data_IF_602191594936
#
_entry.id   IF_602191594936
#
_cell.length_a   1.000
_cell.length_b   1.000
_cell.length_c   1.000
_cell.angle_alpha   90.00
_cell.angle_beta   90.00
_cell.angle_gamma   90.00
#
_symmetry.space_group_name_H-M   'P 1'
#
loop_
_entity.id
_entity.type
_entity.pdbx_description
1 polymer ?
#
# COMPACT_ATOMS: atom_id res chain seq x y z
N UNK A 1 -24.65 -13.23 1.04
CA UNK A 1 -24.26 -13.22 2.23
C UNK A 1 -22.88 -13.46 2.12
N UNK A 2 -22.06 -12.66 2.04
CA UNK A 2 -20.07 -12.21 1.67
C UNK A 2 -19.32 -13.18 2.01
N UNK A 3 -18.65 -13.51 1.60
CA UNK A 3 -17.34 -14.58 1.95
C UNK A 3 -16.14 -13.13 2.15
N UNK A 4 -15.84 -13.44 2.89
CA UNK A 4 -14.52 -12.42 3.48
C UNK A 4 -13.23 -13.25 3.04
N UNK A 5 -12.68 -12.33 2.37
CA UNK A 5 -11.08 -12.59 1.75
C UNK A 5 -10.61 -11.01 2.16
N UNK A 6 -8.99 -10.82 1.91
CA UNK A 6 -8.28 -9.81 2.19
C UNK A 6 -6.88 -10.35 0.80
N UNK A 7 -6.33 -8.59 0.39
CA UNK A 7 -5.17 -8.79 -0.18
C UNK A 7 -4.16 -8.01 0.82
N UNK A 8 -2.97 -8.54 0.47
CA UNK A 8 -1.50 -7.74 1.11
C UNK A 8 -0.70 -7.15 -0.60
N UNK A 9 -0.45 -6.34 -0.03
CA UNK A 9 0.93 -5.53 -1.29
C UNK A 9 2.08 -5.27 -0.62
N UNK A 10 2.85 -6.03 -1.36
CA UNK A 10 4.42 -5.26 -0.89
C UNK A 10 4.79 -4.71 -2.71
N UNK A 11 5.56 -3.73 -2.04
CA UNK A 11 5.79 -2.40 -2.52
C UNK A 11 7.23 -3.25 -3.63
N UNK A 12 7.79 -3.30 -4.77
CA UNK A 12 9.03 -3.54 -5.28
C UNK A 12 8.89 -2.68 -5.72
N UNK A 13 8.94 -1.81 -5.93
CA UNK A 13 9.49 -0.51 -6.38
C UNK A 13 8.64 0.72 -5.92
N UNK A 14 9.07 2.20 -6.09
CA UNK A 14 8.06 3.18 -5.23
C UNK A 14 7.05 2.95 -6.17
N UNK A 15 5.74 3.81 -5.48
CA UNK A 15 4.17 3.07 -5.40
C UNK A 15 3.67 4.36 -5.65
N UNK A 16 3.77 5.48 -6.55
CA UNK A 16 2.66 6.56 -7.09
C UNK A 16 1.36 6.06 -6.78
N UNK A 17 0.20 6.34 -6.36
CA UNK A 17 -1.44 6.39 -6.70
C UNK A 17 -1.74 7.66 -7.27
N UNK A 18 -1.63 8.53 -7.86
CA UNK A 18 -1.61 9.89 -7.89
C UNK A 18 -3.35 10.27 -7.17
N UNK A 19 -3.29 11.06 -6.63
CA UNK A 19 -4.42 11.82 -5.63
C UNK A 19 -4.75 13.14 -6.33
N UNK A 20 -6.09 13.23 -7.09
CA UNK A 20 -6.40 14.98 -7.21
C UNK A 20 -7.44 14.67 -6.01
N UNK A 21 -7.07 15.63 -5.18
CA UNK A 21 -7.55 16.01 -4.12
C UNK A 21 -8.45 17.38 -3.95
N UNK A 22 -7.91 18.17 -4.79
CA UNK A 22 -7.75 19.51 -4.83
C UNK A 22 -6.80 20.11 -3.13
N UNK A 23 -6.15 19.74 -2.57
CA UNK A 23 -5.30 20.32 -1.93
C UNK A 23 -3.43 20.47 -2.92
N UNK A 24 -3.79 20.11 -3.89
CA UNK A 24 -2.48 20.41 -4.96
C UNK A 24 -2.04 21.65 -4.72
N UNK A 25 -1.24 22.34 -3.48
CA UNK A 25 -0.56 23.57 -3.75
C UNK A 25 0.52 23.37 -4.75
N UNK A 26 0.42 23.88 -5.83
CA UNK A 26 1.60 23.96 -6.48
C UNK A 26 2.03 22.67 -7.47
N UNK A 27 3.03 22.62 -7.95
CA UNK A 27 3.09 21.48 -9.05
C UNK A 27 4.03 19.97 -8.41
N UNK A 28 2.46 19.40 -7.57
CA UNK A 28 3.14 18.12 -6.97
C UNK A 28 2.18 17.23 -7.15
N UNK A 29 2.68 16.32 -7.68
CA UNK A 29 1.60 15.21 -7.85
C UNK A 29 1.92 14.44 -6.00
N UNK A 30 0.82 14.62 -5.82
CA UNK A 30 0.49 13.66 -4.02
C UNK A 30 -0.18 12.36 -4.45
N UNK A 31 -0.14 11.33 -3.24
CA UNK A 31 -0.69 10.08 -3.07
C UNK A 31 -1.86 9.96 -2.14
N UNK A 32 -2.49 9.44 -2.78
CA UNK A 32 -3.77 9.05 -1.86
C UNK A 32 -3.30 9.02 -0.26
N UNK A 33 -4.07 9.76 0.68
CA UNK A 33 -3.82 9.31 2.16
C UNK A 33 -5.39 9.24 3.09
N UNK A 34 -4.99 8.08 4.19
CA UNK A 34 -6.27 7.96 5.12
C UNK A 34 -6.44 9.20 5.74
N UNK A 35 -7.56 9.82 6.21
CA UNK A 35 -7.75 11.06 6.89
C UNK A 35 -7.45 10.77 8.29
N UNK A 36 -7.33 9.99 8.84
CA UNK A 36 -6.94 9.68 10.31
C UNK A 36 -5.69 9.76 10.59
N UNK A 37 -5.02 9.03 9.86
CA UNK A 37 -3.50 8.34 10.29
C UNK A 37 -2.75 9.52 9.51
N UNK A 38 -2.91 10.17 8.46
CA UNK A 38 -2.37 10.82 7.35
C UNK A 38 -1.39 10.10 6.45
N UNK A 39 -1.57 8.45 6.91
CA UNK A 39 -0.35 7.72 5.80
C UNK A 39 -1.11 7.43 4.43
N UNK A 40 -0.20 7.29 3.38
CA UNK A 40 -1.14 6.68 2.13
C UNK A 40 -1.35 5.56 1.90
N UNK A 41 -2.09 5.59 1.26
CA UNK A 41 -3.25 4.23 0.49
C UNK A 41 -3.64 4.52 -0.59
N UNK A 42 -3.73 3.34 -0.91
CA UNK A 42 -4.15 2.88 -2.40
C UNK A 42 -5.86 2.53 -2.82
N UNK A 43 -6.37 3.29 -2.93
CA UNK A 43 -8.23 3.16 -3.47
C UNK A 43 -8.36 1.93 -3.91
N UNK A 44 -9.35 1.34 -3.30
CA UNK A 44 -10.34 -0.27 -3.83
C UNK A 44 -10.27 0.45 -5.52
N UNK A 45 -10.98 1.34 -6.19
CA UNK A 45 -10.91 1.94 -6.90
C UNK A 45 -9.91 1.27 -7.94
N UNK A 46 -8.54 1.77 -7.50
CA UNK A 46 -6.98 1.37 -8.44
C UNK A 46 -6.94 0.27 -8.12
N UNK A 47 -6.90 -0.39 -6.99
CA UNK A 47 -6.85 -1.63 -6.89
C UNK A 47 -7.88 -2.69 -8.11
N UNK A 48 -9.24 -2.79 -7.62
CA UNK A 48 -10.15 -2.80 -8.60
C UNK A 48 -9.89 -2.59 -10.47
N UNK A 49 -9.71 -1.39 -10.53
CA UNK A 49 -9.46 -1.24 -11.78
C UNK A 49 -7.89 -2.02 -12.37
N UNK A 50 -6.79 -2.72 -11.51
CA UNK A 50 -6.14 -3.29 -12.40
C UNK A 50 -6.44 -4.59 -12.16
N UNK A 51 -7.06 -5.04 -11.65
CA UNK A 51 -7.29 -6.70 -11.50
C UNK A 51 -8.23 -6.93 -12.52
N UNK A 52 -9.52 -5.81 -12.63
CA UNK A 52 -10.30 -6.16 -14.13
C UNK A 52 -9.59 -5.85 -15.65
N UNK A 53 -8.08 -4.85 -15.17
CA UNK A 53 -7.06 -5.11 -16.16
C UNK A 53 -6.56 -6.59 -16.73
N UNK A 54 -6.46 -6.54 -15.91
CA UNK A 54 -5.79 -7.97 -16.08
C UNK A 54 -6.47 -9.32 -16.16
N UNK A 55 -7.38 -9.43 -15.34
CA UNK A 55 -8.75 -10.56 -16.21
C UNK A 55 -9.05 -10.11 -17.31
N UNK A 56 -9.09 -9.17 -17.91
CA UNK A 56 -9.50 -8.78 -19.34
C UNK A 56 -8.50 -9.22 -20.19
N UNK A 57 -7.10 -9.28 -19.82
CA UNK A 57 -6.10 -9.20 -21.08
C UNK A 57 -6.57 -10.81 -20.96
N UNK A 58 -5.91 -11.49 -20.15
CA UNK A 58 -5.42 -13.20 -20.03
C UNK A 58 -7.16 -13.56 -20.14
N UNK A 59 -8.30 -13.12 -19.95
CA UNK A 59 -9.73 -14.00 -19.98
C UNK A 59 -10.45 -13.78 -20.88
N UNK A 60 -10.66 -12.51 -21.34
CA UNK A 60 -11.59 -12.00 -21.89
C UNK A 60 -12.66 -10.73 -21.09
N UNK A 61 -13.39 -9.94 -22.01
CA UNK A 61 -13.86 -9.25 -21.87
C UNK A 61 -14.96 -9.60 -20.60
N UNK A 62 -15.75 -10.58 -20.98
CA UNK A 62 -17.36 -11.33 -20.55
C UNK A 62 -16.29 -12.10 -18.87
N UNK A 63 -15.34 -12.66 -18.85
CA UNK A 63 -14.78 -12.91 -17.59
C UNK A 63 -14.69 -11.42 -16.64
N UNK A 64 -14.00 -10.44 -16.91
CA UNK A 64 -13.87 -9.29 -16.70
C UNK A 64 -15.02 -8.54 -15.62
N UNK A 65 -16.04 -8.28 -16.74
CA UNK A 65 -17.67 -8.11 -16.15
C UNK A 65 -18.07 -8.73 -15.53
N UNK A 66 -18.16 -10.14 -15.67
CA UNK A 66 -18.81 -11.31 -14.69
C UNK A 66 -18.30 -10.42 -12.98
N UNK A 67 -16.80 -11.05 -12.80
CA UNK A 67 -16.08 -10.47 -11.52
C UNK A 67 -16.18 -8.63 -10.94
N UNK A 68 -16.13 -7.78 -11.86
CA UNK A 68 -15.79 -6.32 -11.97
C UNK A 68 -17.20 -5.85 -12.24
N UNK A 69 -18.02 -6.08 -12.72
CA UNK A 69 -19.19 -5.22 -13.38
C UNK A 69 -18.61 -5.22 -14.80
N UNK A 70 -20.14 -5.03 -15.36
CA UNK A 70 -20.09 -4.14 -16.99
C UNK A 70 -20.16 -2.66 -17.05
N UNK A 71 -19.35 -2.03 -18.10
CA UNK A 71 -20.25 -0.55 -18.02
C UNK A 71 -20.94 -0.34 -18.89
N UNK A 72 -21.79 1.35 -18.46
CA UNK A 72 -22.51 1.27 -19.27
C UNK A 72 -22.84 1.33 -20.49
N UNK A 73 -23.63 1.18 -21.00
CA UNK A 73 -23.52 1.30 -22.78
C UNK A 73 -24.45 1.97 -23.35
N UNK A 74 -24.16 3.25 -24.04
CA UNK A 74 -24.94 4.35 -24.89
C UNK A 74 -26.39 3.85 -25.41
N UNK A 75 -27.25 3.87 -24.88
CA UNK A 75 -28.85 3.56 -25.01
C UNK A 75 -29.57 2.18 -24.75
N UNK A 76 -28.53 1.30 -23.62
CA UNK A 76 -29.32 0.65 -23.24
C UNK A 76 -29.68 1.03 -21.35
N UNK A 77 -30.17 1.34 -21.07
CA UNK A 77 -30.51 1.95 -19.61
C UNK A 77 -29.89 0.50 -18.37
N UNK A 78 -29.95 -0.37 -18.78
CA UNK A 78 -29.53 -1.82 -17.92
C UNK A 78 -28.52 -2.69 -18.12
N UNK A 79 -27.90 -2.26 -19.17
CA UNK A 79 -26.14 -2.92 -19.38
C UNK A 79 -25.37 -3.28 -18.34
N UNK A 80 -25.14 -2.35 -17.29
CA UNK A 80 -24.52 -2.37 -16.18
C UNK A 80 -25.33 -3.21 -15.13
N UNK A 81 -23.82 -3.76 -14.75
CA UNK A 81 -23.68 -5.17 -13.84
C UNK A 81 -23.05 -4.87 -12.66
N UNK A 82 -23.43 -5.60 -11.29
CA UNK A 82 -23.15 -5.31 -9.85
C UNK A 82 -22.30 -6.18 -9.73
N UNK A 83 -20.21 -5.84 -9.52
CA UNK A 83 -19.63 -6.19 -9.58
C UNK A 83 -19.50 -7.41 -7.83
N UNK A 84 -18.76 -8.96 -8.66
CA UNK A 84 -19.21 -9.94 -7.12
C UNK A 84 -18.30 -9.46 -6.22
N UNK A 85 -16.81 -8.70 -6.77
CA UNK A 85 -15.77 -9.02 -5.71
C UNK A 85 -15.63 -6.84 -5.31
N UNK A 86 -16.18 -6.97 -3.87
CA UNK A 86 -15.68 -5.83 -3.52
C UNK A 86 -14.01 -5.66 -2.86
N UNK A 87 -13.52 -3.96 -3.28
CA UNK A 87 -12.33 -4.18 -2.77
C UNK A 87 -12.24 -2.84 -1.76
N UNK A 88 -12.11 -3.08 -0.49
CA UNK A 88 -11.36 -1.97 0.29
C UNK A 88 -10.45 -0.94 -0.21
N UNK A 89 -9.70 0.05 0.11
CA UNK A 89 -8.70 0.99 0.09
C UNK A 89 -7.79 -0.27 0.85
N UNK A 90 -6.19 -0.26 -0.01
CA UNK A 90 -5.90 -0.81 0.90
C UNK A 90 -4.83 0.07 2.07
N UNK A 91 -4.54 0.22 3.30
CA UNK A 91 -3.61 0.84 3.69
C UNK A 91 -2.39 0.16 4.45
N UNK A 92 -1.20 1.24 4.69
CA UNK A 92 0.20 0.18 5.68
C UNK A 92 -0.03 -0.34 6.80
N UNK A 93 0.70 -1.09 6.48
CA UNK A 93 0.57 -2.21 7.55
C UNK A 93 2.38 -1.70 8.35
N UNK A 94 3.24 -1.70 7.57
CA UNK A 94 4.46 -1.40 7.48
C UNK A 94 5.55 -0.19 7.06
N UNK A 95 5.83 0.67 7.15
CA UNK A 95 6.72 1.36 5.99
C UNK A 95 8.09 1.37 6.48
N UNK A 96 9.07 1.03 5.51
CA UNK A 96 10.61 1.30 5.46
C UNK A 96 10.96 2.56 5.43
N UNK A 97 11.32 2.94 6.73
CA UNK A 97 11.78 4.41 7.16
C UNK A 97 13.64 4.11 7.19
N UNK A 98 14.08 5.06 6.57
CA UNK A 98 15.68 5.01 6.76
C UNK A 98 16.23 5.53 8.45
N UNK A 99 16.65 4.75 9.22
CA UNK A 99 17.33 4.98 10.33
C UNK A 99 18.87 4.90 10.54
N UNK A 100 19.30 5.86 10.91
CA UNK A 100 21.16 5.92 10.99
C UNK A 100 21.42 4.74 11.83
N UNK A 101 22.37 4.28 11.95
CA UNK A 101 22.51 2.82 12.60
C UNK A 101 22.30 1.24 12.35
N UNK A 102 20.59 1.49 11.80
CA UNK A 102 20.35 0.19 11.08
C UNK A 102 19.22 0.88 10.42
N UNK A 103 19.91 0.37 8.92
CA UNK A 103 19.83 1.22 7.52
C UNK A 103 18.29 1.52 7.33
N UNK A 104 17.76 0.50 7.64
CA UNK A 104 16.25 0.52 7.36
C UNK A 104 15.41 -0.28 8.28
N UNK A 105 14.41 0.75 8.82
CA UNK A 105 13.38 0.04 10.28
C UNK A 105 11.82 0.19 9.50
N UNK A 106 11.51 -0.81 9.60
CA UNK A 106 9.96 -0.84 9.04
C UNK A 106 8.86 -0.19 10.71
N UNK A 107 8.64 0.81 10.10
CA UNK A 107 7.67 1.39 11.07
C UNK A 107 6.08 1.73 11.05
N UNK A 108 5.32 0.89 12.43
CA UNK A 108 3.84 0.74 12.37
C UNK A 108 2.98 1.60 13.58
N UNK A 109 2.03 1.68 13.58
CA UNK A 109 1.14 1.55 14.80
C UNK A 109 0.50 1.12 15.54
N UNK A 110 -0.05 0.85 16.96
CA UNK A 110 -1.43 0.35 16.90
C UNK A 110 -2.34 0.32 15.92
N UNK A 111 -2.73 1.65 15.89
CA UNK A 111 -3.88 1.90 14.91
C UNK A 111 -3.78 1.18 13.20
N UNK A 112 -2.80 1.28 12.82
CA UNK A 112 -2.14 0.24 11.28
C UNK A 112 -2.56 -1.08 12.09
N UNK A 113 -1.29 -1.99 13.12
CA UNK A 113 -1.88 -3.00 13.44
C UNK A 113 -3.00 -3.26 13.82
N UNK A 114 -3.95 -2.56 14.32
CA UNK A 114 -5.46 -3.03 14.90
C UNK A 114 -6.61 -3.28 13.51
N UNK A 115 -5.86 -2.36 12.60
CA UNK A 115 -6.10 -2.72 11.21
C UNK A 115 -6.12 -3.82 10.20
N UNK A 116 -4.68 -4.33 10.50
CA UNK A 116 -4.53 -6.01 9.73
C UNK A 116 -5.34 -7.05 10.71
N UNK A 117 -5.14 -6.16 11.84
CA UNK A 117 -5.70 -7.83 13.06
C UNK A 117 -7.37 -7.69 12.67
N UNK A 118 -7.81 -6.66 12.41
CA UNK A 118 -9.13 -6.82 12.03
C UNK A 118 -9.54 -7.98 10.88
N UNK A 119 -8.37 -7.28 9.47
CA UNK A 119 -8.76 -8.17 8.46
C UNK A 119 -7.89 -9.28 8.42
N UNK A 120 -6.83 -10.07 9.16
CA UNK A 120 -6.29 -11.58 9.55
C UNK A 120 -7.12 -12.20 10.29
N UNK A 121 -7.99 -11.57 11.39
CA UNK A 121 -8.38 -12.16 11.89
C UNK A 121 -7.37 -12.99 13.37
N UNK A 122 -5.81 -12.34 13.21
CA UNK A 122 -4.79 -12.94 14.04
C UNK A 122 -5.61 -12.75 15.64
N UNK A 123 -4.78 -13.11 16.23
CA UNK A 123 -5.52 -13.09 18.00
C UNK A 123 -4.98 -12.99 18.62
N UNK A 124 -3.55 -12.14 18.48
CA UNK A 124 -2.13 -11.91 19.40
C UNK A 124 -2.47 -10.55 20.28
N UNK A 125 -2.30 -10.15 20.45
CA UNK A 125 -2.28 -9.11 21.28
C UNK A 125 -1.75 -7.94 20.90
N UNK A 126 -2.07 -7.01 20.99
CA UNK A 126 -2.03 -5.61 19.65
C UNK A 126 -0.30 -5.07 20.36
N UNK A 127 0.17 -4.77 19.92
CA UNK A 127 1.85 -4.83 20.41
C UNK A 127 1.72 -2.94 20.51
N UNK A 128 2.04 -2.62 21.98
CA UNK A 128 2.35 -1.40 22.34
C UNK A 128 3.43 -0.44 21.75
N UNK A 129 3.01 0.93 21.42
CA UNK A 129 3.82 1.81 21.79
C UNK A 129 5.32 0.99 21.80
N UNK A 130 6.13 2.26 21.18
CA UNK A 130 8.04 1.69 21.16
C UNK A 130 8.09 -0.16 21.37
N UNK A 131 7.17 -0.43 20.79
CA UNK A 131 7.84 -1.86 20.86
C UNK A 131 8.79 -2.67 20.07
N UNK A 132 9.78 -2.67 20.04
CA UNK A 132 10.16 -3.44 18.57
C UNK A 132 10.70 -4.52 18.28
N UNK A 133 10.73 -5.06 17.46
CA UNK A 133 10.60 -6.54 16.92
C UNK A 133 12.58 -7.28 17.06
N UNK A 134 12.20 -8.45 17.65
CA UNK A 134 13.29 -9.54 17.91
C UNK A 134 14.96 -8.94 16.64
N UNK A 135 14.53 -8.61 15.06
CA UNK A 135 15.46 -8.37 14.69
C UNK A 135 16.05 -7.24 14.55
N UNK A 136 15.40 -6.17 14.81
CA UNK A 136 16.12 -4.98 15.79
C UNK A 136 17.17 -4.56 16.18
N UNK A 137 18.13 -3.95 15.47
CA UNK A 137 19.70 -3.68 16.38
C UNK A 137 19.51 -2.08 16.31
N UNK A 138 19.15 -1.61 17.62
CA UNK A 138 19.09 -0.16 18.06
C UNK A 138 20.72 0.41 18.28
N UNK A 139 21.02 1.63 18.22
CA UNK A 139 22.14 2.22 18.50
C UNK A 139 21.91 1.94 20.25
N UNK A 140 23.05 2.09 20.98
CA UNK A 140 23.20 1.97 22.87
C UNK A 140 23.88 3.43 22.68
N UNK A 141 22.99 4.23 23.58
CA UNK A 141 23.55 5.64 24.13
C UNK A 141 23.17 5.67 25.14
N UNK A 142 24.47 5.78 25.95
CA UNK A 142 24.24 6.10 27.57
C UNK A 142 23.06 4.89 28.38
N UNK A 143 23.32 3.47 27.46
CA UNK A 143 22.73 2.50 28.67
C UNK A 143 21.23 2.43 28.19
N UNK A 144 20.34 3.53 27.10
CA UNK A 144 19.33 3.40 26.63
C UNK A 144 19.22 2.43 25.34
N UNK A 145 18.63 1.92 24.44
CA UNK A 145 18.39 1.25 23.38
C UNK A 145 17.85 2.61 22.28
N UNK A 146 18.28 3.03 21.58
CA UNK A 146 17.11 4.38 20.74
C UNK A 146 17.39 4.00 19.20
N UNK A 147 16.63 4.95 18.69
CA UNK A 147 16.26 4.64 16.61
C UNK A 147 16.68 6.24 16.46
N UNK A 148 17.39 7.04 15.14
CA UNK A 148 17.85 8.25 15.49
C UNK A 148 16.83 8.34 13.82
N UNK A 149 15.74 9.12 14.06
CA UNK A 149 15.02 9.76 12.69
C UNK A 149 14.67 11.33 12.76
N UNK A 150 14.82 11.49 11.19
CA UNK A 150 15.38 13.12 11.48
C UNK A 150 14.04 14.07 12.09
N UNK A 151 13.41 13.22 12.72
CA UNK A 151 12.49 14.22 13.97
C UNK A 151 12.96 14.20 15.16
N UNK A 152 14.16 13.16 15.69
CA UNK A 152 14.49 13.08 17.02
C UNK A 152 14.87 11.91 17.15
N UNK A 153 15.56 11.68 18.36
CA UNK A 153 15.81 10.03 19.17
C UNK A 153 14.20 9.48 19.57
N UNK A 154 14.02 8.13 19.66
CA UNK A 154 12.83 7.29 20.12
C UNK A 154 13.81 6.43 20.67
N UNK A 155 13.43 5.94 21.91
CA UNK A 155 14.10 5.13 22.81
C UNK A 155 13.04 4.04 22.52
N UNK A 156 13.72 2.52 22.42
CA UNK A 156 13.15 1.18 22.49
C UNK A 156 12.79 0.98 23.48
N UNK A 157 11.26 0.56 24.30
CA UNK A 157 10.79 0.25 25.63
C UNK A 157 11.31 -1.08 25.49
N UNK A 158 10.74 -1.78 24.76
CA UNK A 158 10.65 -3.45 24.80
C UNK A 158 11.16 -3.90 23.01
N UNK A 159 11.49 -4.98 23.50
CA UNK A 159 11.67 -5.89 22.25
C UNK A 159 10.25 -7.32 22.25
N UNK A 160 9.94 -7.57 21.17
CA UNK A 160 9.06 -8.37 21.75
C UNK A 160 8.94 -9.45 20.21
N UNK A 161 8.45 -10.62 19.95
CA UNK A 161 8.62 -11.36 18.90
C UNK A 161 7.13 -10.95 17.97
N UNK A 162 7.58 -10.50 16.98
CA UNK A 162 5.81 -9.44 15.89
C UNK A 162 5.90 -10.37 14.74
N UNK A 163 6.30 -11.45 14.54
CA UNK A 163 6.13 -12.50 13.65
C UNK A 163 4.87 -12.72 12.48
N UNK A 164 3.96 -12.67 13.70
CA UNK A 164 2.50 -12.79 13.08
C UNK A 164 1.89 -11.46 12.56
N UNK A 165 2.77 -10.67 12.59
CA UNK A 165 2.16 -8.82 12.47
C UNK A 165 2.81 -8.51 11.17
N UNK A 166 3.82 -9.53 10.95
CA UNK A 166 4.14 -9.65 9.17
C UNK A 166 3.30 -10.43 8.23
N UNK A 167 2.69 -9.27 7.27
CA UNK A 167 2.05 -10.62 6.04
C UNK A 167 2.85 -11.45 5.63
N UNK A 168 4.35 -11.62 5.44
CA UNK A 168 5.21 -12.59 4.67
C UNK A 168 5.25 -13.89 5.47
N UNK A 169 5.05 -13.52 7.47
CA UNK A 169 5.60 -14.55 8.39
C UNK A 169 6.65 -14.24 8.76
N UNK A 170 7.70 -13.28 7.86
CA UNK A 170 9.41 -12.87 8.20
C UNK A 170 9.58 -11.70 8.95
N UNK A 171 10.13 -11.67 10.00
CA UNK A 171 9.92 -10.68 10.81
C UNK A 171 11.68 -9.61 10.60
N UNK A 172 11.23 -8.55 9.76
CA UNK A 172 11.78 -7.51 10.06
C UNK A 172 12.35 -6.52 11.11
N UNK A 173 13.13 -5.86 11.18
CA UNK A 173 14.22 -5.06 11.89
C UNK A 173 13.03 -3.30 11.76
N UNK A 174 11.82 -3.56 13.26
CA UNK A 174 10.69 -3.05 13.04
C UNK A 174 10.37 -2.23 14.44
N UNK A 175 9.44 -0.98 14.58
CA UNK A 175 9.29 -0.60 15.70
C UNK A 175 7.90 -0.28 15.50
N UNK A 176 6.96 -0.30 16.45
CA UNK A 176 5.48 0.29 16.93
C UNK A 176 5.65 1.72 17.48
N UNK A 177 4.95 3.06 16.75
CA UNK A 177 5.45 3.99 17.11
C UNK A 177 3.85 4.48 17.77
N UNK A 178 3.83 5.84 18.56
CA UNK A 178 2.40 6.44 18.71
C UNK A 178 1.72 6.53 17.35
N UNK A 179 0.78 6.53 17.84
CA UNK A 179 -0.34 6.80 16.85
C UNK A 179 -0.50 7.94 16.13
N UNK A 180 -0.16 8.66 16.95
CA UNK A 180 0.20 10.96 16.72
C UNK A 180 1.58 10.86 16.24
N UNK A 181 2.45 9.96 16.21
CA UNK A 181 3.60 9.88 15.82
C UNK A 181 4.18 9.25 14.13
N UNK A 182 2.95 8.75 13.63
CA UNK A 182 2.80 7.98 12.36
C UNK A 182 3.13 9.07 11.08
N UNK A 183 1.95 10.13 11.46
CA UNK A 183 2.20 10.68 10.18
C UNK A 183 2.82 11.41 9.57
N UNK A 184 3.89 11.96 10.50
CA UNK A 184 5.21 12.59 10.56
C UNK A 184 6.12 11.83 9.79
N UNK A 185 6.27 10.26 10.62
CA UNK A 185 7.27 9.68 10.37
C UNK A 185 6.42 9.01 8.20
N UNK A 186 5.70 8.67 8.54
CA UNK A 186 5.08 8.24 6.88
C UNK A 186 5.70 9.72 6.18
N UNK A 187 5.47 10.70 6.55
CA UNK A 187 6.01 12.17 5.65
C UNK A 187 6.88 12.15 5.16
N UNK A 188 8.47 11.86 6.12
CA UNK A 188 9.54 11.63 5.67
C UNK A 188 9.88 10.84 4.83
N UNK A 189 9.40 9.55 5.06
CA UNK A 189 9.71 8.36 4.57
C UNK A 189 9.21 8.01 3.03
N UNK A 190 8.46 9.01 2.46
CA UNK A 190 7.82 9.46 1.21
C UNK A 190 9.27 9.45 0.15
N UNK A 191 9.02 8.51 -0.42
CA UNK A 191 10.31 8.86 -2.00
C UNK A 191 9.37 10.32 -2.42
N UNK A 192 10.17 11.02 -2.38
CA UNK A 192 9.92 12.40 -3.11
C UNK A 192 11.63 12.55 -4.26
N UNK A 193 10.27 13.19 -5.48
CA UNK A 193 11.22 13.46 -6.62
C UNK A 193 10.83 14.92 -7.34
N UNK A 194 12.18 15.34 -7.68
CA UNK A 194 11.91 16.84 -8.70
C UNK A 194 11.98 16.62 -10.11
N UNK A 195 10.87 16.44 -11.18
CA UNK A 195 10.97 15.71 -12.27
C UNK A 195 10.63 17.32 -13.84
N UNK A 196 11.34 17.25 -14.45
CA UNK A 196 11.53 17.99 -15.26
C UNK A 196 11.46 17.58 -17.02
N UNK A 197 10.47 18.33 -17.81
CA UNK A 197 10.68 17.61 -19.25
C UNK A 197 11.75 18.69 -20.07
N UNK A 198 12.39 18.65 -20.52
CA UNK A 198 13.48 18.56 -21.31
C UNK A 198 12.90 19.44 -22.62
N UNK A 199 13.31 20.43 -22.95
CA UNK A 199 13.34 21.28 -24.93
C UNK A 199 13.74 20.17 -25.90
N UNK A 200 13.60 19.98 -26.74
CA UNK A 200 13.12 18.46 -27.58
C UNK A 200 14.67 19.43 -28.62
N UNK A 201 14.87 20.71 -28.34
CA UNK A 201 15.93 21.11 -29.73
C UNK A 201 17.15 21.59 -28.94
N UNK A 202 16.98 21.98 -27.66
CA UNK A 202 17.71 22.95 -26.53
C UNK A 202 17.87 21.89 -25.16
N UNK A 203 18.86 22.24 -24.61
CA UNK A 203 19.56 20.92 -23.58
C UNK A 203 18.77 22.66 -21.80
N UNK A 204 17.63 22.58 -21.93
CA UNK A 204 16.82 23.28 -21.23
C UNK A 204 15.58 22.95 -20.97
N UNK A 205 14.84 23.40 -19.54
CA UNK A 205 13.75 23.02 -19.07
C UNK A 205 13.05 23.28 -20.03
N UNK A 206 11.88 22.74 -20.36
CA UNK A 206 10.59 23.23 -21.13
C UNK A 206 9.88 24.21 -20.35
N UNK A 207 9.34 25.76 -20.37
CA UNK A 207 8.41 26.36 -19.68
C UNK A 207 7.53 26.20 -18.75
N UNK A 208 7.19 25.70 -17.71
CA UNK A 208 5.88 25.25 -16.94
C UNK A 208 6.23 23.90 -16.67
N UNK A 209 6.96 23.17 -17.08
CA UNK A 209 7.58 21.45 -17.01
C UNK A 209 8.13 20.77 -16.14
N UNK A 210 8.53 21.68 -14.94
CA UNK A 210 8.70 21.48 -13.66
C UNK A 210 7.57 20.63 -12.69
N UNK A 211 7.77 19.54 -11.96
CA UNK A 211 6.86 18.88 -11.36
C UNK A 211 7.31 17.86 -10.07
N UNK A 212 7.03 17.95 -8.85
CA UNK A 212 7.31 17.08 -8.21
C UNK A 212 6.88 15.75 -8.13
N UNK A 213 6.92 14.74 -7.35
CA UNK A 213 5.75 13.45 -7.34
C UNK A 213 6.18 12.61 -6.05
N UNK A 214 5.68 11.94 -5.34
CA UNK A 214 5.45 11.25 -4.03
C UNK A 214 5.00 10.10 -4.24
N UNK A 215 5.70 9.13 -3.77
CA UNK A 215 5.45 8.21 -4.45
C UNK A 215 5.41 7.02 -2.85
N UNK A 216 5.19 5.88 -2.03
CA UNK A 216 5.30 5.33 -1.13
C UNK A 216 6.57 4.40 -1.27
N UNK A 217 7.38 4.27 -0.64
CA UNK A 217 9.12 3.80 -0.61
C UNK A 217 8.68 2.21 -0.71
N UNK A 218 9.76 1.75 -1.67
CA UNK A 218 9.45 0.24 -1.79
C UNK A 218 9.76 -0.59 -0.22
N UNK A 219 9.58 -1.62 -0.60
CA UNK A 219 9.59 -2.29 0.53
C UNK A 219 8.33 -2.28 1.51
N UNK A 220 7.08 -1.49 1.09
CA UNK A 220 6.17 -1.17 2.15
C UNK A 220 5.39 -2.20 1.84
N UNK A 221 4.29 -2.48 3.50
CA UNK A 221 3.44 -3.54 3.16
C UNK A 221 1.81 -2.92 3.18
N UNK A 222 1.28 -3.01 2.72
CA UNK A 222 -0.36 -2.64 2.57
C UNK A 222 -1.37 -4.19 2.92
N UNK A 223 -2.33 -3.80 3.42
CA UNK A 223 -3.54 -4.61 3.20
C UNK A 223 -5.19 -4.11 3.08
N UNK A 224 -5.63 -5.04 2.26
CA UNK A 224 -6.80 -4.44 1.91
C UNK A 224 -7.90 -5.25 2.01
N UNK A 225 -9.39 -5.39 2.63
CA UNK A 225 -9.82 -6.27 2.37
C UNK A 225 -11.09 -6.79 1.45
N UNK A 226 -11.33 -7.41 1.03
CA UNK A 226 -12.08 -7.98 -0.50
C UNK A 226 -13.29 -8.89 0.38
N UNK A 227 -14.44 -8.34 -0.13
CA UNK A 227 -16.13 -9.22 0.44
C UNK A 227 -16.53 -9.58 -1.53
N UNK A 228 -16.52 -11.24 -1.63
CA UNK A 228 -16.84 -12.11 -2.04
C UNK A 228 -18.41 -12.55 -2.42
N UNK A 229 -18.96 -12.16 -3.18
CA UNK A 229 -20.45 -12.70 -3.94
C UNK A 229 -20.26 -14.11 -4.09
N UNK A 230 -21.38 -14.76 -3.68
CA UNK A 230 -21.51 -16.25 -4.00
C UNK A 230 -22.12 -16.12 -5.71
N UNK A 231 -21.97 -16.61 -7.01
CA UNK A 231 -21.88 -17.14 -8.20
C UNK A 231 -23.08 -18.10 -7.98
N UNK A 232 -24.25 -17.78 -8.36
CA UNK A 232 -25.19 -18.72 -8.48
C UNK A 232 -25.23 -20.11 -9.68
N UNK A 233 -23.74 -19.63 -10.52
CA UNK A 233 -23.49 -20.58 -11.46
C UNK A 233 -22.49 -21.34 -10.76
N UNK A 234 -21.79 -21.05 -9.34
CA UNK A 234 -20.55 -21.90 -8.72
C UNK A 234 -19.50 -21.25 -9.70
N UNK A 235 -19.23 -20.45 -9.99
CA UNK A 235 -17.89 -20.21 -10.27
C UNK A 235 -16.90 -19.21 -9.29
N UNK A 236 -15.85 -19.80 -9.27
CA UNK A 236 -14.89 -18.83 -7.83
C UNK A 236 -14.38 -17.97 -8.90
N UNK A 237 -13.95 -17.30 -7.89
CA UNK A 237 -13.08 -15.60 -8.15
C UNK A 237 -11.61 -15.76 -8.58
N UNK A 238 -10.96 -16.03 -8.95
CA UNK A 238 -9.70 -16.41 -9.46
C UNK A 238 -9.20 -14.73 -10.39
N UNK A 239 -8.31 -14.50 -9.06
CA UNK A 239 -7.72 -13.11 -9.51
C UNK A 239 -6.49 -13.22 -10.51
N UNK A 240 -6.07 -14.00 -10.57
CA UNK A 240 -4.40 -14.27 -10.91
C UNK A 240 -4.37 -15.96 -11.75
N UNK A 241 -4.14 -15.50 -13.04
CA UNK A 241 -3.95 -16.78 -14.12
C UNK A 241 -2.79 -18.50 -13.16
N UNK A 242 -2.13 -18.05 -12.32
CA UNK A 242 -1.57 -18.51 -11.30
C UNK A 242 -1.75 -18.62 -9.87
N UNK A 243 -2.46 -19.38 -9.09
CA UNK A 243 -2.03 -19.57 -8.01
C UNK A 243 -3.25 -18.06 -6.93
N UNK A 244 -2.87 -17.43 -6.02
CA UNK A 244 -3.29 -16.29 -5.26
C UNK A 244 -2.34 -15.64 -5.11
N UNK A 245 -1.46 -15.36 -5.77
CA UNK A 245 -0.48 -14.90 -5.74
C UNK A 245 0.13 -13.86 -7.02
N UNK A 246 0.55 -12.65 -7.34
CA UNK A 246 1.35 -12.22 -8.83
C UNK A 246 2.03 -11.05 -8.47
N UNK A 247 2.70 -10.52 -9.57
CA UNK A 247 3.40 -9.29 -9.44
C UNK A 247 2.47 -8.67 -10.39
N UNK A 248 2.40 -7.14 -9.93
CA UNK A 248 1.47 -6.65 -11.04
C UNK A 248 2.05 -5.02 -10.95
N UNK A 249 1.77 -4.36 -11.43
CA UNK A 249 2.07 -3.12 -11.79
C UNK A 249 0.79 -2.09 -10.87
N UNK A 250 0.69 -0.93 -10.05
CA UNK A 250 -0.23 -0.30 -9.35
C UNK A 250 0.07 1.35 -9.41
N UNK A 251 -0.83 1.93 -9.87
CA UNK A 251 -0.81 3.26 -9.97
C UNK A 251 -0.62 4.15 -11.35
N UNK A 252 0.05 5.38 -11.41
CA UNK A 252 0.52 5.43 -12.33
C UNK A 252 2.48 5.39 -12.46
N UNK A 253 2.43 5.82 -13.27
CA UNK A 253 4.28 5.93 -13.75
C UNK A 253 5.39 4.96 -13.62
N UNK A 254 4.73 3.91 -14.65
CA UNK A 254 5.11 2.70 -14.55
C UNK A 254 5.89 2.23 -15.69
N UNK A 255 5.94 3.34 -16.60
CA UNK A 255 6.88 3.44 -17.56
C UNK A 255 8.42 3.92 -17.86
N UNK A 256 8.55 4.43 -16.45
CA UNK A 256 9.86 4.54 -15.58
C UNK A 256 9.93 4.26 -14.45
N UNK A 257 9.47 3.07 -14.06
CA UNK A 257 9.66 1.83 -12.96
C UNK A 257 9.35 2.21 -11.14
N UNK A 258 8.03 2.97 -11.63
CA UNK A 258 7.01 2.39 -10.48
C UNK A 258 6.06 1.82 -10.68
N UNK A 259 5.19 1.67 -9.34
CA UNK A 259 4.36 0.83 -9.26
C UNK A 259 4.34 -0.72 -9.03
N UNK A 260 5.44 -0.97 -9.50
CA UNK A 260 6.00 -2.81 -8.94
C UNK A 260 5.63 -3.56 -7.97
N UNK A 261 4.60 -3.99 -8.14
CA UNK A 261 3.86 -4.47 -6.51
C UNK A 261 3.87 -6.05 -6.14
N UNK A 262 4.54 -6.77 -5.21
CA UNK A 262 3.64 -8.11 -5.48
C UNK A 262 2.35 -8.64 -4.42
N UNK A 263 1.26 -8.97 -4.78
CA UNK A 263 0.07 -9.23 -4.14
C UNK A 263 -0.45 -10.39 -4.05
N UNK A 264 -0.57 -10.78 -2.74
CA UNK A 264 -1.05 -11.87 -2.35
C UNK A 264 -2.69 -11.81 -1.57
N UNK A 265 -3.28 -12.64 -2.01
CA UNK A 265 -4.47 -12.95 -2.27
C UNK A 265 -4.68 -13.84 -0.99
N UNK A 266 -5.34 -14.11 -0.02
CA UNK A 266 -6.29 -14.73 0.98
C UNK A 266 -7.47 -15.26 1.50
N UNK A 267 -8.13 -15.92 1.56
CA UNK A 267 -9.64 -16.29 1.71
C UNK A 267 -10.37 -16.50 0.92
N UNK A 268 -9.93 -16.80 -0.56
CA UNK A 268 -10.26 -16.92 -1.76
C UNK A 268 -10.75 -18.54 -1.81
#
# INVERSE_FOLDING_TARGET
>A
MYKKAYGIIETLAPLHVGATAGEESGNLSLIFRDQFTQTGIVPGSSIRGRFRSEIRQERGEETANLWYGAEAEPGQPDSTSESFVKFEYASIVWLPVFCPGQPIVWVSSPRLLKRYQRITGISDKLPKPYTASQTLKSLNVEGDNMLFFNFGFLTVEKTENLTSWFPLGEQLPAIVVGDDEIAMIHDMALYRQSRVALDKQEKKVKKGAFFNTEALPEGSFLIFAIALRDDSKGNTWQPFSEGNNAEVYLGGLESIGFGHCHIIIQGI
#
